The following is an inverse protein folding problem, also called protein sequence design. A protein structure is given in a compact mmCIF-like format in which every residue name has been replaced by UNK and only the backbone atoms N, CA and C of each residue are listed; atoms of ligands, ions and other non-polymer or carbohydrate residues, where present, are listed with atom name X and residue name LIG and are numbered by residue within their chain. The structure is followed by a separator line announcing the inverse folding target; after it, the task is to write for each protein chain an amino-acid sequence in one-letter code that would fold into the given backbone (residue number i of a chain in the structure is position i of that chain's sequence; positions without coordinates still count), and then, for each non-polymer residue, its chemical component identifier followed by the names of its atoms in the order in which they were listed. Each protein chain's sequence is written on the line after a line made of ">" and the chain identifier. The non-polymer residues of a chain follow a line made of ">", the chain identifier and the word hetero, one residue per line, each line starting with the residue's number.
data_IF_995365715178
#
_entry.id   IF_995365715178
#
_cell.length_a   1.000
_cell.length_b   1.000
_cell.length_c   1.000
_cell.angle_alpha   90.00
_cell.angle_beta   90.00
_cell.angle_gamma   90.00
#
_symmetry.space_group_name_H-M   'P 1'
#
loop_
_entity.id
_entity.type
_entity.pdbx_description
1 polymer ?
#
# COMPACT_ATOMS: atom_id res chain seq x y z
N UNK A 1 76.17 20.44 -51.95
CA UNK A 1 75.56 20.01 -53.23
C UNK A 1 73.77 19.62 -53.34
N UNK A 2 73.38 20.73 -53.71
CA UNK A 2 73.31 21.12 -55.38
C UNK A 2 72.27 20.25 -55.95
N UNK A 3 71.08 20.53 -57.14
CA UNK A 3 70.04 20.03 -58.19
C UNK A 3 69.48 19.19 -57.34
N UNK A 4 68.15 19.02 -57.82
CA UNK A 4 67.36 19.12 -58.56
C UNK A 4 65.98 19.08 -58.64
N UNK A 5 64.52 20.13 -59.31
CA UNK A 5 63.98 20.36 -59.65
C UNK A 5 63.33 18.93 -60.06
N UNK A 6 61.56 18.85 -60.21
CA UNK A 6 60.70 20.31 -61.24
C UNK A 6 59.20 19.94 -60.33
N UNK A 7 58.46 21.20 -61.44
CA UNK A 7 57.05 21.40 -61.56
C UNK A 7 56.73 20.14 -62.21
N UNK A 8 55.36 19.89 -61.97
CA UNK A 8 54.48 19.79 -63.09
C UNK A 8 52.69 19.82 -62.03
N UNK A 9 52.13 20.44 -62.64
CA UNK A 9 50.53 20.37 -62.53
C UNK A 9 49.64 19.37 -62.97
N UNK A 10 48.48 19.16 -62.41
CA UNK A 10 47.35 19.32 -62.87
C UNK A 10 45.79 19.42 -61.83
N UNK A 11 45.24 20.23 -62.39
CA UNK A 11 43.87 20.45 -61.49
C UNK A 11 42.44 19.97 -61.50
N UNK A 12 41.93 19.59 -60.48
CA UNK A 12 40.75 19.24 -60.28
C UNK A 12 40.44 17.57 -60.43
N UNK A 13 39.54 17.43 -59.54
CA UNK A 13 38.33 16.54 -59.36
C UNK A 13 37.88 16.52 -57.94
N UNK A 14 36.80 17.33 -57.90
CA UNK A 14 35.88 17.57 -56.69
C UNK A 14 35.18 16.29 -56.05
N UNK A 15 35.62 15.71 -55.00
CA UNK A 15 34.27 14.39 -54.62
C UNK A 15 34.47 15.17 -53.02
N UNK A 16 33.09 15.20 -52.53
CA UNK A 16 32.82 15.57 -51.43
C UNK A 16 33.08 13.89 -50.44
N UNK A 17 33.70 14.03 -49.54
CA UNK A 17 33.98 12.93 -48.26
C UNK A 17 32.38 13.25 -47.30
N UNK A 18 31.72 13.02 -47.30
CA UNK A 18 30.61 12.81 -46.54
C UNK A 18 31.34 12.31 -44.60
N UNK A 19 31.45 12.81 -43.80
CA UNK A 19 31.73 12.23 -42.80
C UNK A 19 30.57 11.55 -42.03
N UNK A 20 31.41 9.81 -41.61
CA UNK A 20 31.18 9.10 -40.97
C UNK A 20 30.72 9.22 -39.12
N UNK A 21 29.74 10.20 -38.64
CA UNK A 21 29.09 9.91 -37.55
C UNK A 21 29.22 8.06 -36.64
N UNK A 22 29.85 8.27 -35.45
CA UNK A 22 29.68 6.86 -34.70
C UNK A 22 28.55 6.86 -34.45
N UNK A 23 28.17 5.95 -34.29
CA UNK A 23 26.80 5.50 -33.47
C UNK A 23 27.17 5.19 -32.32
N UNK A 24 26.78 5.58 -31.08
CA UNK A 24 26.60 4.57 -29.81
C UNK A 24 25.92 4.00 -29.34
N UNK A 25 25.93 2.95 -28.94
CA UNK A 25 25.11 1.45 -28.88
C UNK A 25 24.80 1.34 -27.64
N UNK A 26 23.51 2.05 -27.72
CA UNK A 26 22.41 1.76 -26.06
C UNK A 26 22.40 0.28 -25.80
N UNK A 27 22.83 -0.28 -24.65
CA UNK A 27 22.42 -1.70 -24.38
C UNK A 27 21.25 -1.71 -24.61
N UNK A 28 20.59 -3.01 -24.66
CA UNK A 28 19.23 -3.60 -25.01
C UNK A 28 18.49 -3.75 -24.08
N UNK A 29 17.15 -2.63 -24.08
CA UNK A 29 16.15 -2.71 -23.56
C UNK A 29 15.63 -4.62 -23.43
N UNK A 30 15.51 -5.41 -22.27
CA UNK A 30 14.65 -6.22 -22.12
C UNK A 30 13.45 -5.98 -22.46
N UNK A 31 12.83 -6.89 -23.46
CA UNK A 31 11.50 -6.66 -23.62
C UNK A 31 10.84 -7.31 -22.47
N UNK A 32 9.88 -6.08 -22.38
CA UNK A 32 8.24 -6.07 -20.97
C UNK A 32 7.90 -7.30 -22.10
N UNK A 33 8.21 -8.16 -21.13
CA UNK A 33 7.24 -9.72 -21.41
C UNK A 33 6.01 -9.59 -21.45
N UNK A 34 4.77 -8.57 -21.23
CA UNK A 34 3.84 -9.03 -21.54
C UNK A 34 3.35 -10.27 -22.01
N UNK A 35 2.41 -11.15 -21.07
CA UNK A 35 1.70 -12.19 -21.50
C UNK A 35 0.49 -11.78 -22.25
N UNK A 36 0.39 -12.72 -23.51
CA UNK A 36 -0.61 -12.99 -24.33
C UNK A 36 -2.28 -12.55 -23.57
N UNK A 37 -2.61 -11.17 -23.86
CA UNK A 37 -3.69 -10.71 -22.74
C UNK A 37 -3.28 -8.87 -21.97
N UNK A 38 -1.82 -8.65 -22.50
CA UNK A 38 -1.91 -7.23 -21.69
C UNK A 38 -1.65 -7.01 -20.50
N UNK A 39 -1.54 -8.34 -19.65
CA UNK A 39 -1.55 -8.15 -18.13
C UNK A 39 0.15 -8.39 -17.72
N UNK A 40 0.63 -7.76 -16.84
CA UNK A 40 2.10 -7.60 -16.68
C UNK A 40 2.00 -9.28 -15.60
N UNK A 41 3.42 -10.21 -15.66
CA UNK A 41 3.83 -11.08 -14.85
C UNK A 41 4.30 -10.60 -13.68
N UNK A 42 3.69 -11.04 -12.11
CA UNK A 42 4.29 -10.95 -10.92
C UNK A 42 5.85 -11.68 -11.15
N UNK A 43 6.50 -11.40 -10.08
CA UNK A 43 8.01 -11.97 -10.01
C UNK A 43 8.27 -11.85 -8.19
N UNK A 44 8.95 -12.71 -7.58
CA UNK A 44 9.02 -12.72 -6.72
C UNK A 44 10.20 -11.68 -6.50
N UNK A 45 10.41 -10.47 -6.01
CA UNK A 45 10.78 -9.41 -5.25
C UNK A 45 12.21 -10.16 -4.45
N UNK A 46 11.44 -10.52 -3.73
CA UNK A 46 12.96 -11.00 -2.33
C UNK A 46 11.81 -12.27 -1.02
N UNK A 47 12.57 -12.80 -0.54
CA UNK A 47 11.68 -14.19 0.16
C UNK A 47 12.00 -13.42 1.18
N UNK A 48 11.18 -13.39 2.48
CA UNK A 48 10.52 -13.16 3.75
C UNK A 48 11.34 -14.35 4.22
N UNK A 49 12.04 -14.06 5.46
CA UNK A 49 12.34 -15.28 6.84
C UNK A 49 11.17 -16.00 7.35
N UNK A 50 12.21 -16.81 7.51
CA UNK A 50 10.45 -18.40 7.53
C UNK A 50 9.98 -17.61 8.94
N UNK A 51 10.13 -16.74 9.65
CA UNK A 51 9.82 -16.17 11.13
C UNK A 51 8.51 -15.37 10.53
N UNK A 52 8.26 -14.88 9.11
CA UNK A 52 7.62 -13.79 8.47
C UNK A 52 6.33 -14.53 7.63
N UNK A 53 5.34 -15.04 8.00
CA UNK A 53 4.35 -16.08 7.11
C UNK A 53 2.74 -15.47 7.12
N UNK A 54 2.58 -14.08 7.64
CA UNK A 54 1.76 -13.11 7.08
C UNK A 54 1.86 -11.58 6.49
N UNK A 55 2.71 -11.74 6.14
CA UNK A 55 2.87 -9.62 6.00
C UNK A 55 1.11 -9.00 5.43
N UNK A 56 1.18 -7.93 5.71
CA UNK A 56 0.03 -7.31 5.14
C UNK A 56 1.26 -5.79 4.86
N UNK A 57 0.82 -4.54 5.23
CA UNK A 57 0.87 -3.35 4.84
C UNK A 57 2.03 -2.81 5.10
N UNK A 58 1.90 -2.01 4.12
CA UNK A 58 3.68 -1.27 3.46
C UNK A 58 3.99 0.40 4.11
N UNK A 59 5.15 0.49 3.74
CA UNK A 59 5.20 2.00 3.90
C UNK A 59 6.50 2.69 3.44
N UNK A 60 6.40 3.54 1.85
CA UNK A 60 7.71 3.86 1.27
C UNK A 60 8.18 5.02 2.16
N UNK A 61 9.77 5.02 1.78
CA UNK A 61 10.30 5.65 2.52
C UNK A 61 11.27 5.86 0.77
N UNK A 62 11.45 7.59 1.34
CA UNK A 62 12.44 8.69 0.69
C UNK A 62 13.42 8.04 -0.23
N UNK A 63 14.37 7.21 0.43
CA UNK A 63 15.35 5.93 -0.09
C UNK A 63 14.95 5.12 -1.32
N UNK A 64 13.71 5.09 -1.16
CA UNK A 64 13.41 3.99 -1.97
C UNK A 64 13.53 2.34 -0.74
N UNK A 65 13.33 2.59 0.13
CA UNK A 65 13.72 1.08 1.00
C UNK A 65 11.89 1.43 1.21
N UNK A 66 11.43 0.26 1.84
CA UNK A 66 9.96 0.38 2.30
C UNK A 66 10.05 -0.30 3.89
N UNK A 67 9.16 0.06 4.64
CA UNK A 67 8.70 -0.89 5.68
C UNK A 67 7.67 -1.69 5.38
N UNK A 68 7.61 -2.93 5.90
CA UNK A 68 6.60 -3.83 6.14
C UNK A 68 5.66 -4.59 7.42
N UNK A 69 4.66 -4.64 7.39
CA UNK A 69 3.92 -5.18 8.26
C UNK A 69 3.77 -6.14 8.05
N UNK A 70 4.15 -7.25 9.14
CA UNK A 70 4.09 -8.93 9.49
C UNK A 70 3.59 -9.10 10.61
N UNK A 71 2.12 -9.19 10.77
CA UNK A 71 1.15 -9.13 11.73
C UNK A 71 1.17 -11.14 12.24
N UNK A 72 1.43 -12.17 11.66
CA UNK A 72 1.87 -13.59 11.53
C UNK A 72 0.82 -14.62 11.83
N UNK A 73 -0.38 -13.54 11.13
CA UNK A 73 -1.63 -14.21 11.57
C UNK A 73 -1.97 -15.72 11.32
N UNK A 74 -1.14 -16.18 10.48
CA UNK A 74 -0.81 -17.77 10.22
C UNK A 74 -0.39 -18.68 11.54
N UNK A 75 1.01 -18.41 11.97
CA UNK A 75 1.35 -18.81 13.15
C UNK A 75 2.22 -17.61 14.31
N UNK A 76 1.10 -17.30 15.01
CA UNK A 76 1.10 -15.82 16.00
C UNK A 76 2.47 -16.52 16.94
N UNK A 77 3.00 -17.69 16.88
CA UNK A 77 4.26 -17.89 17.78
C UNK A 77 5.28 -17.08 17.35
N UNK A 78 5.68 -17.27 16.11
CA UNK A 78 7.14 -16.13 15.34
C UNK A 78 6.98 -14.62 16.16
N UNK A 79 6.02 -14.58 16.78
CA UNK A 79 5.59 -12.94 17.04
C UNK A 79 5.43 -11.59 15.89
N UNK A 80 4.75 -11.21 15.96
CA UNK A 80 4.86 -9.66 14.97
C UNK A 80 5.88 -8.38 15.16
N UNK A 81 5.85 -8.56 13.86
CA UNK A 81 6.93 -7.28 13.46
C UNK A 81 7.32 -6.84 12.52
N UNK A 82 7.80 -5.48 12.20
CA UNK A 82 7.84 -4.70 11.23
C UNK A 82 9.00 -4.93 10.77
N UNK A 83 9.19 -5.15 9.77
CA UNK A 83 10.38 -5.23 8.47
C UNK A 83 10.93 -4.27 8.02
N UNK A 84 11.99 -4.25 7.26
CA UNK A 84 12.67 -3.30 6.63
C UNK A 84 12.84 -3.90 5.66
N UNK A 85 12.91 -3.82 4.32
CA UNK A 85 13.44 -4.14 3.00
C UNK A 85 14.42 -3.09 2.41
N UNK A 86 15.02 -2.65 2.03
CA UNK A 86 16.13 -1.66 0.95
C UNK A 86 16.06 -1.98 -0.02
N UNK A 87 16.51 -0.50 -0.85
CA UNK A 87 16.16 -0.09 -1.80
C UNK A 87 16.94 -1.30 -2.95
N UNK A 88 17.87 -2.48 -2.46
CA UNK A 88 18.34 -3.09 -3.13
C UNK A 88 17.87 -4.34 -2.48
N UNK A 89 17.04 -4.71 -2.10
CA UNK A 89 16.00 -5.58 -1.50
C UNK A 89 16.51 -6.93 -0.63
N UNK A 90 16.75 -6.33 0.28
CA UNK A 90 17.49 -6.80 1.73
C UNK A 90 16.50 -6.35 2.63
N UNK A 91 16.09 -7.84 3.46
CA UNK A 91 15.74 -7.74 4.13
C UNK A 91 16.32 -7.76 6.05
N UNK A 92 15.69 -6.84 6.63
CA UNK A 92 16.13 -6.84 8.15
C UNK A 92 14.79 -6.78 9.31
N UNK A 93 14.90 -6.94 10.05
CA UNK A 93 13.83 -6.75 11.55
C UNK A 93 14.17 -5.24 11.65
N UNK A 94 13.25 -4.45 11.58
CA UNK A 94 12.92 -3.14 11.84
C UNK A 94 12.59 -3.18 13.28
N UNK A 95 11.71 -3.63 13.75
CA UNK A 95 10.70 -3.36 14.94
C UNK A 95 10.32 -4.78 15.02
N UNK A 96 9.93 -4.98 16.95
CA UNK A 96 9.28 -5.75 17.38
C UNK A 96 7.86 -5.34 17.97
N UNK A 97 6.85 -5.42 17.09
CA UNK A 97 5.51 -4.72 17.88
C UNK A 97 5.06 -5.28 19.40
N UNK A 98 4.69 -4.42 19.96
CA UNK A 98 4.64 -5.10 21.56
C UNK A 98 3.23 -5.77 21.52
N UNK A 99 3.14 -6.81 22.41
CA UNK A 99 1.49 -7.23 22.55
C UNK A 99 0.41 -6.44 23.24
N UNK A 100 -0.60 -6.17 22.82
CA UNK A 100 -1.83 -6.11 23.23
C UNK A 100 -1.80 -6.07 25.21
N UNK A 101 -1.45 -5.51 26.09
CA UNK A 101 -1.76 -5.72 27.26
C UNK A 101 -2.73 -7.12 27.88
N UNK A 102 -4.09 -6.88 27.46
CA UNK A 102 -5.16 -7.77 27.90
C UNK A 102 -4.98 -9.01 27.08
N UNK A 103 -4.93 -8.68 25.74
CA UNK A 103 -5.23 -10.08 24.50
C UNK A 103 -3.48 -10.30 24.48
N UNK A 104 -2.42 -10.19 24.66
CA UNK A 104 -1.16 -10.86 25.04
C UNK A 104 -0.43 -11.03 23.38
N UNK A 105 -1.35 -10.59 22.24
CA UNK A 105 -1.34 -9.93 21.04
C UNK A 105 -0.79 -9.10 19.82
N UNK A 106 -0.09 -8.87 19.26
CA UNK A 106 0.10 -7.90 18.21
C UNK A 106 -0.49 -8.62 16.99
N UNK A 107 -1.06 -7.45 16.55
CA UNK A 107 -0.91 -7.64 14.80
C UNK A 107 -0.88 -6.34 13.95
N UNK A 108 0.27 -6.06 13.94
CA UNK A 108 0.49 -4.74 12.70
C UNK A 108 -0.16 -4.82 11.50
N UNK A 109 -0.89 -3.64 11.23
CA UNK A 109 -1.81 -3.93 9.85
C UNK A 109 -1.02 -2.72 9.25
N UNK A 110 -1.97 -2.16 8.44
CA UNK A 110 -1.13 -0.87 7.60
C UNK A 110 -0.59 0.25 8.86
N UNK A 111 0.10 0.52 7.74
CA UNK A 111 1.31 1.41 8.55
C UNK A 111 1.51 2.36 7.63
N UNK A 112 2.23 3.45 8.23
CA UNK A 112 2.53 4.82 7.33
C UNK A 112 3.44 5.71 7.61
N UNK A 113 4.19 6.33 6.81
CA UNK A 113 5.11 7.43 7.67
C UNK A 113 5.04 8.80 7.91
N UNK A 114 5.14 8.86 9.38
CA UNK A 114 4.81 10.34 9.66
C UNK A 114 5.88 11.21 8.93
N UNK A 115 5.67 12.62 9.13
CA UNK A 115 6.51 13.84 8.42
C UNK A 115 7.56 13.57 9.31
N UNK A 116 7.50 13.27 11.38
CA UNK A 116 8.32 13.50 12.22
C UNK A 116 9.60 12.30 11.59
N UNK A 117 9.69 11.17 10.83
CA UNK A 117 9.97 10.40 10.66
C UNK A 117 9.59 9.07 11.57
N UNK A 118 8.41 9.27 12.45
CA UNK A 118 8.25 8.54 12.89
C UNK A 118 6.82 7.22 12.40
N UNK A 119 6.40 6.15 12.38
CA UNK A 119 5.59 5.46 11.97
C UNK A 119 4.16 5.22 12.74
N UNK A 120 3.44 5.50 12.28
CA UNK A 120 1.78 4.93 12.34
C UNK A 120 1.04 4.14 11.97
N UNK A 121 0.97 3.11 12.69
CA UNK A 121 0.45 1.69 12.47
C UNK A 121 -0.88 1.00 13.01
N UNK A 122 -1.68 0.88 12.32
CA UNK A 122 -3.04 0.00 13.29
C UNK A 122 -2.81 -1.68 13.93
N UNK A 123 -3.19 -1.74 14.90
CA UNK A 123 -2.35 -3.05 15.77
C UNK A 123 -4.15 -3.65 15.63
N UNK A 124 -4.39 -4.47 15.07
CA UNK A 124 -5.79 -5.21 15.09
C UNK A 124 -5.75 -6.33 15.60
N UNK A 125 -6.69 -6.35 16.47
CA UNK A 125 -7.17 -7.30 17.54
C UNK A 125 -8.34 -8.18 17.33
N UNK A 126 -8.64 -8.22 16.13
CA UNK A 126 -9.68 -9.32 15.82
C UNK A 126 -10.00 -9.97 16.52
N UNK A 127 -11.24 -10.48 17.15
CA UNK A 127 -11.38 -11.63 17.79
C UNK A 127 -12.70 -11.38 18.20
N UNK A 128 -13.98 -12.61 18.34
CA UNK A 128 -15.21 -11.71 19.26
C UNK A 128 -15.45 -12.23 20.56
N UNK A 129 -13.95 -12.71 20.99
CA UNK A 129 -13.52 -12.66 22.33
C UNK A 129 -12.96 -11.69 22.76
N UNK A 130 -12.43 -10.59 22.22
CA UNK A 130 -11.85 -9.31 22.69
C UNK A 130 -12.68 -8.00 21.70
N UNK A 131 -13.39 -8.24 21.77
CA UNK A 131 -14.14 -6.65 21.30
C UNK A 131 -13.03 -5.56 21.69
N UNK A 132 -13.36 -4.33 20.51
CA UNK A 132 -12.97 -2.95 21.62
C UNK A 132 -11.49 -2.93 21.89
N UNK A 133 -10.57 -3.89 21.22
CA UNK A 133 -9.18 -4.24 21.51
C UNK A 133 -7.82 -3.33 20.48
N UNK A 134 -8.87 -3.23 19.28
CA UNK A 134 -8.12 -3.07 18.58
C UNK A 134 -7.13 -1.42 18.48
N UNK A 135 -6.18 -1.37 18.27
CA UNK A 135 -5.34 0.02 18.55
C UNK A 135 -4.59 0.79 17.18
N UNK A 136 -4.26 1.91 17.58
CA UNK A 136 -3.66 2.88 16.61
C UNK A 136 -2.19 2.71 17.57
N UNK A 137 -0.99 2.57 17.07
CA UNK A 137 0.16 2.65 17.66
C UNK A 137 1.04 3.53 16.68
N UNK A 138 1.83 4.52 17.50
CA UNK A 138 3.10 5.11 17.03
C UNK A 138 4.23 4.19 17.44
N UNK A 139 5.53 4.00 16.32
CA UNK A 139 6.78 3.66 16.51
C UNK A 139 7.30 4.72 16.71
N UNK A 140 8.43 5.17 17.61
CA UNK A 140 8.44 6.75 17.75
C UNK A 140 10.39 6.37 17.37
N UNK A 141 10.82 7.17 16.06
CA UNK A 141 12.43 7.28 15.50
C UNK A 141 13.16 7.99 15.96
N UNK A 142 13.95 7.50 16.52
CA UNK A 142 15.61 8.80 16.80
C UNK A 142 16.63 8.46 15.99
N UNK A 143 17.67 9.22 15.04
CA UNK A 143 18.38 8.72 14.24
C UNK A 143 18.44 7.80 13.34
N UNK A 144 17.14 7.72 12.99
CA UNK A 144 16.90 6.45 12.12
C UNK A 144 16.87 4.95 12.85
N UNK A 145 16.63 5.09 13.85
CA UNK A 145 16.77 3.72 14.75
C UNK A 145 15.05 4.06 15.34
N UNK A 146 13.98 2.78 14.98
CA UNK A 146 12.79 2.37 15.96
C UNK A 146 13.36 2.13 17.32
N UNK A 147 13.05 2.90 18.29
CA UNK A 147 12.70 2.79 19.77
C UNK A 147 12.08 2.17 20.47
N UNK A 148 10.64 2.72 20.72
CA UNK A 148 9.58 2.67 21.47
C UNK A 148 8.10 2.45 20.75
N UNK A 149 7.17 2.20 21.01
CA UNK A 149 5.78 1.98 20.83
C UNK A 149 4.74 2.32 21.20
N UNK A 150 4.12 3.57 21.26
CA UNK A 150 3.29 4.26 22.29
C UNK A 150 1.62 4.36 21.39
N UNK A 151 0.96 3.99 22.24
CA UNK A 151 -0.88 3.52 22.11
C UNK A 151 -0.96 4.97 21.81
N UNK A 152 -1.60 5.21 21.01
CA UNK A 152 -1.86 6.86 20.12
C UNK A 152 -3.56 6.45 20.26
N UNK A 153 -4.14 5.18 20.29
CA UNK A 153 -5.54 4.91 20.32
C UNK A 153 -5.99 4.13 20.84
N UNK A 154 -6.78 3.64 21.53
CA UNK A 154 -7.48 2.36 22.20
C UNK A 154 -8.63 2.51 21.78
N UNK A 155 -9.38 0.99 21.75
CA UNK A 155 -11.35 0.97 22.02
C UNK A 155 -11.56 0.29 20.50
N UNK A 156 -10.62 0.32 19.47
CA UNK A 156 -11.56 -0.06 18.32
C UNK A 156 -11.83 -1.40 17.92
N UNK A 157 -12.88 -1.46 17.24
CA UNK A 157 -12.82 -3.00 17.18
C UNK A 157 -11.96 -3.87 16.27
N UNK A 158 -11.82 -3.33 15.01
CA UNK A 158 -11.05 -3.78 14.26
C UNK A 158 -10.19 -2.42 13.13
N UNK A 159 -9.66 -2.04 13.93
CA UNK A 159 -8.43 -1.10 12.80
C UNK A 159 -7.73 -1.87 11.99
N UNK A 160 -7.34 -1.07 11.07
CA UNK A 160 -7.06 -1.69 9.77
C UNK A 160 -5.99 -0.70 8.96
N UNK A 161 -5.93 0.15 7.86
CA UNK A 161 -5.54 0.80 7.37
C UNK A 161 -5.01 2.51 8.09
N UNK A 162 -3.93 2.81 7.89
CA UNK A 162 -3.43 3.98 8.55
C UNK A 162 -3.15 5.06 7.31
N UNK A 163 -3.27 6.07 7.34
CA UNK A 163 -2.86 6.77 6.03
C UNK A 163 -2.70 8.43 7.24
N UNK A 164 -2.26 9.46 6.44
CA UNK A 164 -1.91 10.06 6.99
C UNK A 164 -2.08 11.88 6.24
N UNK A 165 -2.53 12.55 5.85
CA UNK A 165 -3.06 14.08 4.93
C UNK A 165 -2.94 15.22 6.22
N UNK A 166 -1.50 16.13 6.37
CA UNK A 166 -1.48 17.40 7.12
C UNK A 166 -0.81 16.48 8.71
N UNK A 167 -1.80 17.41 9.67
CA UNK A 167 -1.79 17.39 11.29
C UNK A 167 -2.65 16.05 11.17
N UNK A 168 -3.42 15.30 10.44
CA UNK A 168 -4.03 14.15 10.98
C UNK A 168 -3.65 12.71 10.52
N UNK A 169 -4.06 11.64 11.39
CA UNK A 169 -4.29 10.47 11.21
C UNK A 169 -5.49 9.64 10.77
N UNK A 170 -5.91 9.21 9.97
CA UNK A 170 -6.63 8.49 9.40
C UNK A 170 -6.66 6.83 9.38
N UNK A 171 -7.99 6.49 10.15
CA UNK A 171 -7.75 4.96 10.03
C UNK A 171 -9.23 4.36 9.78
N UNK A 172 -9.34 3.24 9.07
CA UNK A 172 -10.59 2.42 8.77
C UNK A 172 -10.42 1.70 9.70
N UNK A 173 -12.22 1.65 10.17
CA UNK A 173 -12.62 0.89 11.31
C UNK A 173 -13.41 -0.33 9.92
N UNK A 174 -12.60 -1.79 9.89
CA UNK A 174 -13.69 -2.42 8.98
C UNK A 174 -14.92 -2.76 9.93
N UNK A 175 -15.37 -2.97 10.95
CA UNK A 175 -16.26 -3.42 10.95
C UNK A 175 -16.74 -2.37 12.48
N UNK A 176 -17.71 -1.17 12.32
CA UNK A 176 -18.07 -0.37 13.57
C UNK A 176 -18.93 -0.77 14.20
N UNK A 177 -20.43 -1.38 13.34
CA UNK A 177 -21.31 -1.52 14.29
C UNK A 177 -21.24 -3.12 13.84
N UNK A 178 -21.04 -4.11 14.81
CA UNK A 178 -21.10 -5.57 14.91
C UNK A 178 -22.01 -6.37 14.87
N UNK A 179 -22.10 -6.84 14.00
CA UNK A 179 -23.75 -7.96 13.51
C UNK A 179 -24.29 -6.98 12.88
N UNK A 180 -23.90 -5.88 12.13
CA UNK A 180 -25.32 -4.86 11.57
C UNK A 180 -25.27 -5.56 9.89
N UNK A 181 -26.64 -5.34 9.33
CA UNK A 181 -27.06 -5.82 8.03
C UNK A 181 -27.90 -4.41 7.40
N UNK A 182 -26.85 -4.26 6.60
CA UNK A 182 -25.75 -3.99 6.03
C UNK A 182 -24.53 -3.83 6.74
N UNK A 183 -23.56 -4.48 6.47
CA UNK A 183 -22.47 -4.54 7.28
C UNK A 183 -21.90 -2.70 7.73
N UNK A 184 -21.66 -2.15 8.56
CA UNK A 184 -21.58 -0.85 8.81
C UNK A 184 -19.71 -0.77 9.08
N UNK A 185 -19.08 -0.10 8.60
CA UNK A 185 -17.91 0.18 9.01
C UNK A 185 -17.33 1.35 8.94
N UNK A 186 -16.19 2.15 9.40
CA UNK A 186 -16.28 3.82 9.38
C UNK A 186 -14.59 4.16 9.02
N UNK A 187 -14.51 5.48 9.05
CA UNK A 187 -12.89 6.31 9.43
C UNK A 187 -13.00 6.77 10.11
N UNK A 188 -11.80 6.83 11.13
CA UNK A 188 -11.77 7.79 11.98
C UNK A 188 -10.85 8.54 11.72
N UNK A 189 -10.46 9.91 12.38
CA UNK A 189 -9.41 10.73 12.26
C UNK A 189 -8.80 11.30 13.78
N UNK A 190 -7.59 11.33 13.72
CA UNK A 190 -6.92 11.78 14.81
C UNK A 190 -6.06 12.82 14.77
N UNK A 191 -5.64 13.82 15.38
CA UNK A 191 -4.50 14.60 15.27
C UNK A 191 -3.14 13.78 15.63
N UNK A 192 -2.12 13.82 14.73
CA UNK A 192 -0.86 13.83 14.88
C UNK A 192 -0.40 14.58 16.19
N UNK A 193 0.43 13.80 17.20
CA UNK A 193 1.14 13.20 18.10
C UNK A 193 -0.31 13.87 19.60
N UNK A 194 -1.40 13.44 19.71
CA UNK A 194 -2.24 12.93 20.11
C UNK A 194 -1.84 11.72 20.51
N UNK A 195 -2.02 11.27 22.01
CA UNK A 195 -1.65 10.17 22.42
C UNK A 195 -2.84 9.78 23.78
N UNK A 196 -2.93 8.14 23.82
CA UNK A 196 -3.77 7.42 25.04
C UNK A 196 -5.44 7.82 24.75
N UNK A 197 -5.79 8.34 23.66
CA UNK A 197 -7.38 8.51 23.24
C UNK A 197 -7.87 7.08 23.17
N UNK A 198 -9.05 7.21 24.20
CA UNK A 198 -9.73 5.88 24.64
C UNK A 198 -11.03 5.94 23.89
N UNK A 199 -11.96 5.60 22.82
CA UNK A 199 -12.76 5.78 21.75
C UNK A 199 -14.03 5.53 23.02
N UNK A 200 -14.80 6.54 22.49
CA UNK A 200 -16.28 6.19 23.49
C UNK A 200 -17.28 4.97 22.89
N UNK A 201 -17.87 3.88 23.56
CA UNK A 201 -19.23 3.15 23.02
C UNK A 201 -20.46 3.69 23.15
N UNK A 202 -21.48 3.77 22.10
CA UNK A 202 -20.91 3.00 21.13
C UNK A 202 -20.16 3.90 20.23
N UNK A 203 -19.12 3.39 19.38
CA UNK A 203 -18.14 3.63 18.45
C UNK A 203 -18.75 4.86 17.38
N UNK A 204 -20.34 4.38 16.82
CA UNK A 204 -20.58 5.03 16.07
C UNK A 204 -21.02 6.48 16.73
N UNK A 205 -20.89 6.97 17.61
CA UNK A 205 -21.37 8.23 18.16
C UNK A 205 -19.97 8.87 18.85
N UNK A 206 -18.84 8.75 18.85
CA UNK A 206 -17.76 8.80 19.18
C UNK A 206 -17.46 10.33 17.75
N UNK A 207 -17.27 11.47 18.28
CA UNK A 207 -16.56 12.69 17.68
C UNK A 207 -15.49 12.73 16.53
N UNK A 208 -14.44 11.21 16.50
CA UNK A 208 -13.53 11.51 15.69
C UNK A 208 -13.56 10.43 14.65
N UNK A 209 -15.14 10.09 14.73
CA UNK A 209 -15.35 9.40 13.24
C UNK A 209 -16.09 10.13 12.42
N UNK A 210 -15.21 10.35 11.25
CA UNK A 210 -15.58 11.08 10.07
C UNK A 210 -16.57 10.38 9.04
N UNK A 211 -16.48 9.56 8.32
CA UNK A 211 -17.12 9.18 8.02
C UNK A 211 -17.72 7.67 8.15
N UNK A 212 -18.97 7.33 7.70
CA UNK A 212 -19.34 5.56 7.66
C UNK A 212 -19.59 4.95 6.28
N UNK A 213 -19.57 3.57 6.29
CA UNK A 213 -19.59 2.76 4.99
C UNK A 213 -20.49 1.82 4.67
N UNK A 214 -21.03 1.80 4.06
CA UNK A 214 -22.28 0.27 4.23
C UNK A 214 -21.62 -0.59 3.24
N UNK A 215 -21.76 -1.97 3.57
CA UNK A 215 -21.46 -3.00 3.03
C UNK A 215 -22.51 -4.44 2.51
N UNK A 216 -22.94 -4.72 1.39
CA UNK A 216 -23.87 -5.36 1.02
C UNK A 216 -23.68 -7.10 0.92
N UNK A 217 -22.21 -7.03 1.40
CA UNK A 217 -21.95 -8.58 0.32
C UNK A 217 -22.59 -9.52 1.77
N UNK A 218 -23.50 -10.65 1.06
CA UNK A 218 -24.11 -11.75 1.78
C UNK A 218 -23.33 -12.18 2.46
N UNK A 219 -21.40 -12.67 2.14
CA UNK A 219 -21.00 -13.76 3.04
C UNK A 219 -19.37 -13.14 3.30
N UNK A 220 -19.22 -11.97 2.83
CA UNK A 220 -18.05 -11.39 3.29
C UNK A 220 -18.14 -10.10 4.44
N UNK A 221 -17.24 -10.24 5.39
CA UNK A 221 -17.78 -9.92 6.39
C UNK A 221 -16.82 -8.65 7.20
N UNK A 222 -16.49 -7.84 6.35
CA UNK A 222 -15.33 -6.63 6.28
C UNK A 222 -15.15 -5.56 5.16
N UNK A 223 -15.45 -4.74 6.00
CA UNK A 223 -16.25 -3.21 5.41
C UNK A 223 -14.91 -2.34 4.73
N UNK A 224 -14.80 -1.13 5.13
CA UNK A 224 -14.03 -0.23 5.15
C UNK A 224 -12.25 -0.76 5.50
N UNK A 225 -11.60 -0.41 4.34
CA UNK A 225 -10.07 -0.73 4.53
C UNK A 225 -8.88 -0.46 4.09
N UNK A 226 -8.73 -0.34 3.00
CA UNK A 226 -7.08 0.44 2.45
C UNK A 226 -7.87 1.65 2.58
N UNK A 227 -6.84 2.97 2.96
CA UNK A 227 -6.93 4.07 2.87
C UNK A 227 -5.66 4.47 2.05
N UNK A 228 -5.92 5.65 1.34
CA UNK A 228 -5.32 6.63 0.37
C UNK A 228 -5.45 8.13 0.33
N UNK A 229 -4.69 8.90 -0.12
CA UNK A 229 -5.06 10.20 -0.63
C UNK A 229 -4.68 10.56 -2.24
N UNK A 230 -5.30 11.65 -2.80
CA UNK A 230 -4.88 11.85 -3.75
C UNK A 230 -4.60 13.32 -3.95
N UNK A 231 -3.74 13.70 -4.86
CA UNK A 231 -2.65 15.09 -4.51
C UNK A 231 -3.83 16.51 -4.75
N UNK A 232 -4.96 16.32 -4.76
CA UNK A 232 -5.83 17.24 -4.35
C UNK A 232 -6.49 17.09 -2.80
N UNK A 233 -5.73 16.25 -2.19
CA UNK A 233 -6.25 16.16 -0.29
C UNK A 233 -7.96 15.18 -0.41
N UNK A 234 -8.44 14.28 -1.16
CA UNK A 234 -9.34 13.80 -1.46
C UNK A 234 -9.16 12.33 -0.99
N UNK A 235 -9.69 11.79 0.23
CA UNK A 235 -9.51 10.71 0.77
C UNK A 235 -10.56 9.38 0.09
N UNK A 236 -9.94 8.32 -0.08
CA UNK A 236 -10.09 7.19 -1.07
C UNK A 236 -10.05 5.99 0.17
N UNK A 237 -11.59 5.41 -0.04
CA UNK A 237 -11.44 3.95 0.82
C UNK A 237 -11.69 3.22 -0.01
N UNK A 238 -11.43 1.66 -0.02
CA UNK A 238 -11.67 0.75 -0.31
C UNK A 238 -12.65 0.21 0.91
N UNK A 239 -13.81 -0.43 0.31
CA UNK A 239 -14.68 -1.10 0.74
C UNK A 239 -14.41 -2.68 -0.06
N UNK A 240 -14.16 -3.49 1.14
CA UNK A 240 -13.62 -4.58 0.60
C UNK A 240 -14.74 -5.55 0.38
N UNK A 241 -15.50 -5.42 0.96
CA UNK A 241 -16.98 -6.92 0.47
C UNK A 241 -17.33 -6.46 -0.45
N UNK A 242 -17.71 -5.19 -0.97
CA UNK A 242 -17.93 -4.68 -1.95
C UNK A 242 -17.64 -4.67 -3.03
N UNK A 243 -16.02 -4.58 -3.14
CA UNK A 243 -15.23 -4.24 -4.26
C UNK A 243 -15.32 -3.09 -5.06
N UNK A 244 -15.52 -1.92 -4.00
CA UNK A 244 -16.53 -0.54 -4.52
C UNK A 244 -15.24 0.27 -3.46
N UNK A 245 -14.96 1.55 -4.66
CA UNK A 245 -14.29 2.58 -3.94
C UNK A 245 -14.89 3.78 -3.37
N UNK A 246 -14.79 4.03 -2.41
CA UNK A 246 -15.45 5.41 -2.06
C UNK A 246 -14.23 6.62 -2.00
N UNK A 247 -14.96 7.71 -2.48
CA UNK A 247 -14.13 9.16 -2.30
C UNK A 247 -15.02 10.12 -0.97
N UNK A 248 -13.92 10.45 -0.34
CA UNK A 248 -14.68 11.27 0.56
C UNK A 248 -13.78 12.43 0.36
N UNK A 249 -14.66 13.75 0.36
CA UNK A 249 -13.93 14.99 0.04
C UNK A 249 -14.26 16.39 1.38
N UNK A 250 -13.42 16.98 1.76
CA UNK A 250 -13.06 18.01 2.28
C UNK A 250 -13.61 19.23 2.42
N UNK A 251 -14.11 20.31 2.87
CA UNK A 251 -14.12 22.06 2.86
C UNK A 251 -12.33 22.50 3.31
N UNK A 252 -12.57 23.69 3.47
CA UNK A 252 -11.18 24.55 3.97
C UNK A 252 -10.91 24.43 5.10
N UNK A 253 -11.56 23.71 6.03
CA UNK A 253 -11.49 23.47 7.38
C UNK A 253 -11.50 22.19 7.83
N UNK A 254 -10.98 21.14 7.06
CA UNK A 254 -11.10 19.90 6.71
C UNK A 254 -12.26 19.00 7.46
N UNK A 255 -13.63 19.27 7.18
CA UNK A 255 -14.42 18.64 7.39
C UNK A 255 -15.11 18.23 6.29
N UNK A 256 -15.71 16.79 6.43
CA UNK A 256 -16.29 15.96 5.30
C UNK A 256 -17.56 16.54 4.92
N UNK A 257 -17.25 17.22 3.72
CA UNK A 257 -18.39 17.38 2.83
C UNK A 257 -19.32 16.71 2.09
N UNK A 258 -18.67 15.14 1.46
CA UNK A 258 -19.37 14.30 0.91
C UNK A 258 -17.93 12.74 1.16
N UNK A 259 -19.51 12.09 1.58
CA UNK A 259 -19.08 10.48 1.04
C UNK A 259 -19.32 9.63 0.16
N UNK A 260 -18.97 9.03 -1.03
CA UNK A 260 -20.15 8.63 -2.63
C UNK A 260 -18.75 7.38 -3.18
N UNK A 261 -19.57 6.22 -3.05
CA UNK A 261 -19.16 5.64 -4.39
C UNK A 261 -18.97 6.32 -5.36
N UNK A 262 -17.35 6.36 -5.83
CA UNK A 262 -16.63 7.21 -6.90
C UNK A 262 -16.65 5.89 -8.22
N UNK A 263 -16.06 4.49 -7.65
CA UNK A 263 -15.61 3.62 -8.37
C UNK A 263 -16.68 1.88 -7.92
N UNK A 264 -17.50 1.36 -8.92
CA UNK A 264 -18.11 0.01 -8.64
C UNK A 264 -18.25 -0.54 -10.16
N UNK A 265 -17.33 -1.68 -10.31
CA UNK A 265 -17.10 -2.58 -11.66
C UNK A 265 -17.28 -3.80 -11.38
N UNK A 266 -17.34 -4.82 -12.43
CA UNK A 266 -17.00 -6.35 -12.16
C UNK A 266 -16.03 -6.42 -12.40
N UNK A 267 -14.73 -5.73 -12.58
CA UNK A 267 -13.63 -6.06 -12.49
C UNK A 267 -12.85 -6.10 -11.22
N UNK A 268 -13.84 -5.78 -9.63
CA UNK A 268 -13.02 -5.82 -8.97
C UNK A 268 -13.83 -6.35 -8.26
N UNK A 269 -13.18 -7.82 -7.00
CA UNK A 269 -13.88 -8.62 -6.15
C UNK A 269 -14.13 -8.22 -4.85
N UNK A 270 -13.17 -7.54 -4.33
CA UNK A 270 -12.86 -6.73 -3.08
C UNK A 270 -11.92 -5.64 -3.10
N UNK A 271 -11.65 -4.87 -2.42
CA UNK A 271 -11.33 -3.44 -2.58
C UNK A 271 -10.60 -3.79 -1.63
N UNK A 272 -9.07 -3.94 -1.01
CA UNK A 272 -8.69 -4.02 0.01
C UNK A 272 -7.37 -2.96 0.39
N UNK A 273 -6.00 -3.35 0.12
CA UNK A 273 -4.71 -1.85 0.43
C UNK A 273 -4.85 -1.58 -0.91
N UNK A 274 -4.50 0.57 -0.48
CA UNK A 274 -4.81 1.11 -1.53
C UNK A 274 -3.75 2.02 -1.63
N UNK A 275 -2.56 2.43 -2.88
CA UNK A 275 -1.93 3.40 -3.15
C UNK A 275 -1.81 4.07 -3.79
N UNK A 276 -1.89 5.19 -3.81
CA UNK A 276 -2.18 6.97 -4.85
C UNK A 276 -1.04 6.66 -4.98
N UNK A 277 -0.50 7.17 -6.41
CA UNK A 277 0.56 8.11 -6.81
C UNK A 277 0.19 9.83 -6.94
N UNK A 278 1.07 10.36 -6.09
CA UNK A 278 0.98 11.61 -6.11
C UNK A 278 1.21 12.30 -7.13
N UNK A 279 2.25 11.82 -7.98
CA UNK A 279 2.31 12.71 -9.48
C UNK A 279 1.04 12.51 -10.38
N UNK A 280 -0.01 11.60 -10.36
CA UNK A 280 -0.55 11.18 -11.56
C UNK A 280 -2.17 10.98 -10.92
N UNK A 281 -2.07 10.56 -9.74
CA UNK A 281 -3.32 10.39 -8.93
C UNK A 281 -4.03 8.68 -9.43
N UNK A 282 -3.05 8.29 -10.03
CA UNK A 282 -3.52 6.48 -10.00
C UNK A 282 -3.35 6.01 -8.72
N UNK A 283 -4.43 5.40 -8.64
CA UNK A 283 -4.82 4.24 -7.45
C UNK A 283 -4.80 2.86 -7.77
N UNK A 284 -3.52 2.25 -6.92
CA UNK A 284 -3.52 0.65 -7.03
C UNK A 284 -4.71 0.38 -5.73
N UNK A 285 -5.27 -0.54 -5.99
CA UNK A 285 -6.30 -1.85 -5.43
C UNK A 285 -5.48 -3.20 -5.55
N UNK A 286 -5.61 -3.38 -4.27
CA UNK A 286 -5.09 -4.90 -4.46
C UNK A 286 -6.70 -6.05 -4.04
N UNK A 287 -6.77 -6.68 -4.83
CA UNK A 287 -8.05 -7.26 -4.82
C UNK A 287 -8.20 -8.57 -4.71
N UNK A 288 -7.69 -8.96 -3.74
CA UNK A 288 -7.22 -10.74 -2.91
C UNK A 288 -8.29 -11.73 -3.17
N UNK A 289 -9.36 -11.20 -3.70
CA UNK A 289 -10.62 -12.46 -3.66
C UNK A 289 -10.05 -12.80 -5.62
N UNK A 290 -9.35 -11.76 -6.19
CA UNK A 290 -9.46 -12.02 -7.33
C UNK A 290 -7.77 -12.93 -7.90
N UNK A 291 -6.42 -12.66 -6.96
CA UNK A 291 -5.63 -12.79 -6.91
C UNK A 291 -4.98 -11.58 -7.97
N UNK A 292 -5.42 -10.70 -7.84
CA UNK A 292 -5.17 -9.85 -9.04
C UNK A 292 -4.46 -8.21 -8.36
N UNK A 293 -3.68 -7.12 -9.39
CA UNK A 293 -3.94 -5.89 -8.80
C UNK A 293 -4.58 -5.10 -10.16
N UNK A 294 -5.59 -3.97 -9.44
CA UNK A 294 -6.23 -3.14 -10.36
C UNK A 294 -5.42 -2.00 -10.00
N UNK A 295 -5.50 -1.10 -11.57
CA UNK A 295 -5.24 0.61 -11.37
C UNK A 295 -6.35 1.46 -11.96
N UNK A 296 -6.80 2.35 -10.95
CA UNK A 296 -8.01 3.21 -11.04
C UNK A 296 -7.27 4.73 -11.55
N UNK A 297 -7.79 4.92 -12.79
CA UNK A 297 -7.54 6.47 -13.19
C UNK A 297 -7.92 7.12 -12.82
N UNK A 298 -7.47 8.76 -12.85
CA UNK A 298 -8.20 9.80 -12.37
C UNK A 298 -10.08 9.82 -12.74
N UNK A 299 -10.27 9.18 -13.84
CA UNK A 299 -11.76 9.50 -14.20
C UNK A 299 -12.66 8.61 -14.01
N UNK A 300 -12.19 7.15 -12.87
CA UNK A 300 -12.86 6.48 -12.46
C UNK A 300 -13.07 4.83 -13.19
N UNK A 301 -11.83 5.09 -14.38
CA UNK A 301 -11.63 3.66 -15.39
C UNK A 301 -10.77 3.04 -14.26
N UNK A 302 -10.90 1.43 -14.70
CA UNK A 302 -10.47 0.38 -13.62
C UNK A 302 -9.59 -0.41 -15.28
N UNK A 303 -8.48 -0.88 -14.74
CA UNK A 303 -7.75 -1.61 -15.44
C UNK A 303 -7.00 -2.97 -14.72
N UNK A 304 -6.82 -3.57 -15.13
CA UNK A 304 -6.50 -5.06 -14.24
C UNK A 304 -4.90 -4.82 -14.62
N UNK A 305 -3.73 -4.86 -14.10
CA UNK A 305 -2.41 -4.57 -14.49
C UNK A 305 -1.61 -6.31 -14.46
N UNK A 306 -2.48 -6.97 -13.23
CA UNK A 306 -1.44 -7.84 -12.74
C UNK A 306 -2.69 -9.07 -12.22
N UNK A 307 -2.54 -10.26 -12.94
CA UNK A 307 -4.08 -11.05 -12.39
C UNK A 307 -3.24 -12.65 -12.56
N UNK A 308 -3.17 -13.46 -11.68
CA UNK A 308 -3.36 -15.17 -11.87
C UNK A 308 -3.96 -15.98 -11.44
N UNK A 309 -3.83 -17.36 -11.61
CA UNK A 309 -4.73 -18.11 -10.58
C UNK A 309 -4.19 -18.59 -9.45
N UNK A 310 -5.30 -19.26 -8.30
CA UNK A 310 -4.53 -20.08 -7.20
C UNK A 310 -3.27 -20.36 -7.51
N UNK A 311 -2.72 -19.93 -6.32
CA UNK A 311 -0.82 -20.14 -6.35
C UNK A 311 -0.60 -20.21 -4.84
N UNK A 312 0.52 -20.92 -4.09
CA UNK A 312 1.45 -20.91 -2.79
C UNK A 312 2.31 -19.26 -3.05
N UNK A 313 2.55 -18.64 -4.02
CA UNK A 313 3.10 -17.50 -3.78
C UNK A 313 5.26 -17.78 -3.94
N UNK A 314 5.05 -19.15 -4.21
CA UNK A 314 6.67 -19.48 -3.85
C UNK A 314 7.64 -19.08 -4.90
N UNK A 315 7.11 -18.89 -5.83
CA UNK A 315 7.61 -18.33 -7.56
C UNK A 315 7.35 -16.98 -7.60
N UNK A 316 6.88 -16.01 -6.45
CA UNK A 316 6.27 -14.42 -6.83
C UNK A 316 5.32 -14.32 -7.71
N UNK A 317 4.21 -15.75 -7.80
CA UNK A 317 2.99 -15.37 -8.00
C UNK A 317 1.91 -14.01 -7.08
N UNK A 318 1.06 -14.08 -7.45
CA UNK A 318 -0.06 -13.05 -6.62
C UNK A 318 -1.25 -13.94 -5.93
N UNK A 319 -0.70 -13.88 -4.37
CA UNK A 319 -1.68 -14.90 -3.57
C UNK A 319 -1.97 -13.96 -2.40
N UNK A 320 -3.38 -13.65 -3.03
CA UNK A 320 -4.36 -13.30 -1.54
C UNK A 320 -3.94 -11.50 -1.40
N UNK A 321 -3.27 -10.66 -2.42
CA UNK A 321 -2.62 -9.64 -2.15
C UNK A 321 -3.95 -8.86 -1.28
N UNK A 322 -3.07 -8.39 0.02
CA UNK A 322 -3.31 -7.44 0.80
C UNK A 322 -3.39 -5.78 0.52
N UNK A 323 -1.94 -5.77 0.26
CA UNK A 323 -1.63 -4.22 -0.38
C UNK A 323 -0.49 -4.36 -1.54
N UNK A 324 -0.45 -2.95 -2.20
CA UNK A 324 0.30 -3.05 -3.51
C UNK A 324 0.91 -1.51 -3.12
N UNK A 325 2.25 -1.05 -3.07
CA UNK A 325 2.37 0.37 -3.35
C UNK A 325 3.52 0.39 -4.80
N UNK A 326 3.61 1.87 -5.39
CA UNK A 326 4.70 2.22 -6.42
C UNK A 326 5.77 2.35 -5.72
N UNK A 327 7.16 1.62 -6.31
CA UNK A 327 8.47 2.22 -5.80
C UNK A 327 8.89 2.05 -7.16
N UNK A 328 9.01 3.92 -7.79
CA UNK A 328 9.27 4.25 -8.80
C UNK A 328 8.81 4.01 -9.97
N UNK A 329 8.83 2.59 -11.28
CA UNK A 329 8.26 2.33 -12.09
C UNK A 329 8.07 1.04 -12.08
N UNK A 330 8.58 0.22 -10.49
CA UNK A 330 7.38 -0.80 -10.38
C UNK A 330 6.49 -0.63 -8.99
N UNK A 331 5.39 -2.05 -9.46
CA UNK A 331 4.63 -2.26 -8.17
C UNK A 331 4.99 -3.05 -7.45
N UNK A 332 4.96 -3.27 -5.99
CA UNK A 332 5.57 -3.71 -5.30
C UNK A 332 4.74 -4.11 -4.56
N UNK A 333 3.85 -5.99 -4.35
CA UNK A 333 2.67 -6.37 -3.75
C UNK A 333 3.15 -7.34 -2.66
N UNK A 334 2.54 -7.45 -1.49
CA UNK A 334 2.40 -7.78 -0.54
C UNK A 334 1.05 -8.82 -0.42
N UNK A 335 1.76 -10.20 -0.65
CA UNK A 335 0.90 -11.47 -0.43
C UNK A 335 0.51 -12.06 0.65
N UNK A 336 -0.57 -11.77 1.39
CA UNK A 336 -1.23 -12.29 2.57
C UNK A 336 -0.92 -13.75 3.04
N UNK A 337 -1.42 -14.06 2.33
CA UNK A 337 -1.16 -15.90 2.22
C UNK A 337 -2.27 -16.59 3.15
N UNK A 338 -3.57 -15.61 3.49
CA UNK A 338 -4.30 -16.36 4.59
C UNK A 338 -5.17 -16.87 3.82
N UNK A 339 -5.94 -18.10 3.91
CA UNK A 339 -7.39 -18.99 3.33
C UNK A 339 -8.33 -17.78 3.51
N UNK A 340 -8.85 -16.73 2.56
CA UNK A 340 -9.79 -15.78 2.36
C UNK A 340 -10.61 -16.77 1.53
N UNK A 341 -11.98 -17.05 2.04
CA UNK A 341 -12.84 -17.77 1.11
C UNK A 341 -14.26 -16.77 0.31
N UNK A 342 -13.70 -16.15 -0.81
CA UNK A 342 -14.34 -15.75 -2.53
C UNK A 342 -14.43 -16.81 -3.05
#
# INVERSE_FOLDING_TARGET
>A
QFVSVGIVLVVLCGLVVTGCAKKQDKPPEKPDEKAAGGLIKAQLLVELPDYCNTPDGMALLPDGSFVLSVPNFNDPNAGAFIMKISADNKVSKFFTAPPHPKTEKAGPMGICLAPSGDFYYADNQFSPETPQTSRVMRIVVKDGLAQEAVTVVSGMNVANAVAIKGDYVYVSETILVPESKPLISGIFRFKIGDEGIELKTPLEDDPHLIAKIESYHPTIGFGADGLCFDSKGNLYCGNFADGTIHKITFDEQDKVTSNTIWVKTDKMKCADGLCCDQKTDRILVADMVQNAIQMIHPDGTVETIAMNGDTDGADGGIDQPCEAIFRGDEVIISNMDWPFEG
#
